data_IF_291686866744
#
_entry.id   IF_291686866744
#
_cell.length_a   1.000
_cell.length_b   1.000
_cell.length_c   1.000
_cell.angle_alpha   90.00
_cell.angle_beta   90.00
_cell.angle_gamma   90.00
#
_symmetry.space_group_name_H-M   'P 1'
#
loop_
_entity.id
_entity.type
_entity.pdbx_description
1 polymer ?
#
# COMPACT_ATOMS: atom_id res chain seq x y z
N UNK A 1 -2.33 -10.06 31.05
CA UNK A 1 -3.05 -9.13 30.49
C UNK A 1 -3.14 -9.85 29.30
N UNK A 2 -4.28 -10.39 28.46
CA UNK A 2 -4.31 -10.79 27.73
C UNK A 2 -3.85 -9.44 26.65
N UNK A 3 -3.12 -9.47 25.70
CA UNK A 3 -3.10 -8.80 24.16
C UNK A 3 -4.01 -8.32 23.66
N UNK A 4 -4.66 -7.12 22.91
CA UNK A 4 -5.36 -7.09 22.00
C UNK A 4 -5.15 -7.37 20.63
N UNK A 5 -5.95 -8.27 19.91
CA UNK A 5 -5.04 -8.28 18.61
C UNK A 5 -5.80 -7.49 17.25
N UNK A 6 -4.71 -6.77 16.63
CA UNK A 6 -5.39 -5.59 15.61
C UNK A 6 -5.13 -6.29 14.31
N UNK A 7 -4.74 -7.61 13.89
CA UNK A 7 -4.44 -8.13 12.90
C UNK A 7 -5.36 -8.47 11.98
N UNK A 8 -6.57 -7.91 11.84
CA UNK A 8 -7.88 -8.07 11.30
C UNK A 8 -7.99 -6.39 10.85
N UNK A 9 -7.94 -5.91 11.81
CA UNK A 9 -8.55 -3.97 11.72
C UNK A 9 -7.52 -3.22 11.13
N UNK A 10 -6.06 -4.12 10.96
CA UNK A 10 -4.81 -3.23 10.41
C UNK A 10 -5.12 -3.84 8.60
N UNK A 11 -5.60 -4.85 7.65
CA UNK A 11 -6.03 -5.15 6.78
C UNK A 11 -7.04 -3.46 6.34
N UNK A 12 -7.88 -3.26 7.47
CA UNK A 12 -8.48 -1.75 6.84
C UNK A 12 -7.53 -0.79 6.98
N UNK A 13 -6.63 -1.21 7.48
CA UNK A 13 -5.80 0.14 7.93
C UNK A 13 -4.72 0.46 6.73
N UNK A 14 -4.27 -0.56 6.29
CA UNK A 14 -3.51 -1.12 5.12
C UNK A 14 -4.25 -0.75 3.82
N UNK A 15 -5.68 -1.36 3.80
CA UNK A 15 -6.68 -0.27 2.52
C UNK A 15 -6.82 0.95 2.76
N UNK A 16 -6.98 1.68 3.51
CA UNK A 16 -6.48 3.40 4.26
C UNK A 16 -5.67 3.72 3.65
N UNK A 17 -4.28 2.88 3.83
CA UNK A 17 -2.83 3.68 3.47
C UNK A 17 -2.84 3.43 1.96
N UNK A 18 -3.40 2.90 1.25
CA UNK A 18 -3.45 2.45 -0.06
C UNK A 18 -4.66 3.62 -0.62
N UNK A 19 -5.47 3.77 0.32
CA UNK A 19 -6.98 4.83 -0.83
C UNK A 19 -6.05 6.30 -0.56
N UNK A 20 -5.19 6.69 0.39
CA UNK A 20 -4.55 7.66 0.37
C UNK A 20 -4.13 8.69 -0.59
N UNK A 21 -2.88 7.74 -1.42
CA UNK A 21 -2.59 8.67 -2.69
C UNK A 21 -3.99 8.59 -3.79
N UNK A 22 -5.12 7.73 -3.83
CA UNK A 22 -6.11 7.98 -4.65
C UNK A 22 -6.46 9.34 -4.50
N UNK A 23 -6.63 9.81 -3.24
CA UNK A 23 -7.40 10.93 -2.59
C UNK A 23 -6.51 12.22 -3.22
N UNK A 24 -5.12 11.53 -3.09
CA UNK A 24 -4.70 12.86 -3.06
C UNK A 24 -4.45 12.91 -4.70
N UNK A 25 -4.70 11.94 -5.62
CA UNK A 25 -4.51 11.98 -7.09
C UNK A 25 -5.85 12.65 -7.60
N UNK A 26 -6.95 12.06 -7.00
CA UNK A 26 -8.42 12.60 -7.62
C UNK A 26 -8.93 14.39 -7.17
N UNK A 27 -8.16 14.80 -6.03
CA UNK A 27 -8.46 16.45 -5.93
C UNK A 27 -7.41 16.81 -6.81
N UNK A 28 -6.37 16.76 -6.66
CA UNK A 28 -5.16 16.96 -7.90
C UNK A 28 -5.37 17.15 -9.25
N UNK A 29 -6.50 15.77 -10.11
CA UNK A 29 -6.76 15.42 -10.66
C UNK A 29 -7.82 16.59 -11.11
N UNK A 30 -9.18 16.58 -10.57
CA UNK A 30 -10.53 17.46 -10.63
C UNK A 30 -9.84 19.11 -10.45
N UNK A 31 -9.05 19.54 -10.03
CA UNK A 31 -8.32 20.74 -9.80
C UNK A 31 -7.38 21.57 -11.25
N UNK A 32 -7.28 20.83 -11.73
CA UNK A 32 -6.24 20.58 -13.20
C UNK A 32 -6.69 20.38 -14.39
N UNK A 33 -7.87 18.99 -14.47
CA UNK A 33 -8.44 18.44 -15.63
C UNK A 33 -9.20 19.50 -16.71
N UNK A 34 -10.19 20.73 -15.82
CA UNK A 34 -10.89 21.29 -16.36
C UNK A 34 -12.15 20.65 -16.79
N UNK A 35 -12.41 20.70 -18.13
CA UNK A 35 -13.24 19.90 -19.07
C UNK A 35 -12.65 18.24 -19.57
N UNK A 36 -11.72 17.76 -19.70
CA UNK A 36 -10.98 16.93 -20.08
C UNK A 36 -10.91 15.56 -19.20
N UNK A 37 -10.95 15.82 -17.82
CA UNK A 37 -11.51 14.65 -17.52
C UNK A 37 -13.23 13.75 -17.63
N UNK A 38 -12.85 12.67 -17.35
CA UNK A 38 -14.33 11.78 -17.25
C UNK A 38 -14.74 10.97 -16.44
N UNK A 39 -16.10 10.90 -16.03
CA UNK A 39 -16.33 9.69 -15.33
C UNK A 39 -17.01 7.92 -15.93
N UNK A 40 -16.90 8.52 -17.19
CA UNK A 40 -17.24 7.24 -18.05
C UNK A 40 -16.31 6.29 -17.78
N UNK A 41 -15.30 7.00 -18.16
CA UNK A 41 -14.20 6.35 -17.93
C UNK A 41 -12.88 6.49 -17.24
N UNK A 42 -13.34 6.86 -15.54
CA UNK A 42 -12.26 7.46 -14.75
C UNK A 42 -10.84 7.20 -14.84
N UNK A 43 -10.63 5.73 -14.71
CA UNK A 43 -8.93 4.97 -14.59
C UNK A 43 -8.42 5.54 -16.06
N UNK A 44 -9.08 5.91 -17.49
CA UNK A 44 -8.50 6.44 -18.31
C UNK A 44 -7.89 7.96 -18.29
N UNK A 45 -8.26 8.66 -17.44
CA UNK A 45 -8.26 10.03 -16.78
C UNK A 45 -6.90 10.79 -17.19
N UNK A 46 -5.91 9.64 -16.10
CA UNK A 46 -4.70 9.79 -16.08
C UNK A 46 -3.70 10.29 -18.03
N UNK A 47 -4.18 8.90 -18.27
CA UNK A 47 -3.43 8.43 -20.18
C UNK A 47 -4.23 9.96 -20.40
N UNK A 48 -5.16 10.06 -20.95
CA UNK A 48 -6.01 11.25 -21.50
C UNK A 48 -5.36 12.42 -20.85
N UNK A 49 -5.18 12.68 -19.75
CA UNK A 49 -4.53 14.28 -19.56
C UNK A 49 -2.99 14.33 -20.08
N UNK A 50 -2.65 13.65 -20.23
CA UNK A 50 -0.72 13.09 -21.17
C UNK A 50 -1.14 14.25 -22.14
N UNK A 51 -0.07 15.18 -22.07
CA UNK A 51 0.74 16.70 -22.82
C UNK A 51 -0.73 17.30 -22.55
N UNK A 52 -1.88 17.39 -22.05
CA UNK A 52 -3.12 18.67 -21.79
C UNK A 52 -2.74 19.33 -20.81
N UNK A 53 -1.76 18.47 -19.68
CA UNK A 53 -1.33 19.27 -18.14
C UNK A 53 -0.04 19.77 -18.48
N UNK A 54 0.28 20.69 -17.54
CA UNK A 54 1.59 20.88 -17.09
C UNK A 54 2.60 19.49 -17.00
N UNK A 55 4.06 19.44 -17.59
CA UNK A 55 4.01 17.81 -17.32
C UNK A 55 4.52 17.42 -16.09
N UNK A 56 5.10 18.42 -14.79
CA UNK A 56 4.66 18.39 -13.31
C UNK A 56 3.34 17.84 -12.92
N UNK A 57 2.79 18.83 -12.97
CA UNK A 57 1.50 18.35 -12.64
C UNK A 57 0.89 16.82 -13.11
N UNK A 58 1.24 16.76 -14.65
CA UNK A 58 0.98 15.29 -14.48
C UNK A 58 1.56 13.93 -14.32
N UNK A 59 3.04 14.55 -13.94
CA UNK A 59 3.82 13.76 -13.35
C UNK A 59 3.82 13.70 -11.55
N UNK A 60 2.86 14.37 -11.12
CA UNK A 60 2.41 13.88 -9.26
C UNK A 60 1.90 13.37 -9.85
N UNK A 61 0.52 13.51 -10.18
CA UNK A 61 -1.28 12.55 -10.56
C UNK A 61 -0.16 10.87 -10.82
N UNK A 62 0.83 11.00 -11.59
CA UNK A 62 1.33 9.84 -12.04
C UNK A 62 1.67 9.10 -10.96
N UNK A 63 2.34 9.67 -10.25
CA UNK A 63 3.01 9.01 -9.01
C UNK A 63 2.37 8.69 -7.61
N UNK A 64 0.87 10.10 -7.53
CA UNK A 64 -0.19 9.57 -6.73
C UNK A 64 -1.16 7.98 -7.21
N UNK A 65 -0.97 8.07 -8.93
CA UNK A 65 -1.49 6.69 -8.92
C UNK A 65 -0.78 5.39 -8.94
N UNK A 66 0.23 5.67 -9.68
CA UNK A 66 1.31 4.73 -9.00
C UNK A 66 0.92 4.37 -7.89
N UNK A 67 1.41 4.72 -6.32
CA UNK A 67 1.67 4.29 -4.91
C UNK A 67 -0.18 3.93 -5.09
N UNK A 68 -0.92 4.27 -5.24
CA UNK A 68 -2.05 3.70 -4.91
C UNK A 68 -2.28 1.97 -5.37
N UNK A 69 -2.07 1.73 -6.95
CA UNK A 69 -1.81 0.95 -7.40
C UNK A 69 -0.72 0.13 -6.98
N UNK A 70 -0.10 0.14 -6.68
CA UNK A 70 1.27 -0.55 -5.72
C UNK A 70 0.72 -0.74 -4.42
N UNK A 71 -0.09 -0.23 -3.39
CA UNK A 71 -0.70 -0.90 -2.22
C UNK A 71 -1.78 -1.55 -2.48
N UNK A 72 -2.56 -1.24 -3.75
CA UNK A 72 -3.39 -2.11 -4.02
C UNK A 72 -3.08 -3.48 -4.54
N UNK A 73 -2.22 -3.57 -4.98
CA UNK A 73 -1.33 -5.21 -5.54
C UNK A 73 -0.77 -5.85 -4.05
N UNK A 74 -0.13 -5.00 -2.93
CA UNK A 74 -0.02 -5.59 -1.66
C UNK A 74 -0.71 -6.30 -0.73
N UNK A 75 -2.03 -5.36 -1.20
CA UNK A 75 -3.03 -5.83 0.21
C UNK A 75 -3.62 -7.16 0.11
N UNK A 76 -3.81 -7.52 -0.68
CA UNK A 76 -3.98 -9.26 -0.81
C UNK A 76 -3.02 -10.25 -0.21
N UNK A 77 -1.67 -10.34 -0.30
CA UNK A 77 -0.72 -10.92 0.26
C UNK A 77 -0.40 -10.36 1.78
N UNK A 78 -0.85 -9.42 2.12
CA UNK A 78 -1.01 -9.05 3.51
C UNK A 78 -2.31 -9.39 4.52
N UNK A 79 -3.21 -9.66 3.30
CA UNK A 79 -4.56 -9.34 4.34
C UNK A 79 -4.99 -11.48 4.46
N UNK A 80 -3.46 -12.05 3.58
CA UNK A 80 -3.67 -13.47 3.41
C UNK A 80 -2.98 -13.77 5.12
N UNK A 81 -1.93 -13.30 5.27
CA UNK A 81 -1.00 -13.23 5.68
C UNK A 81 -1.85 -13.14 7.36
N UNK A 82 -1.98 -11.88 7.55
CA UNK A 82 -3.29 -12.13 8.93
C UNK A 82 -3.78 -12.73 9.08
N UNK A 83 -4.59 -13.02 8.32
CA UNK A 83 -5.62 -14.27 8.38
C UNK A 83 -5.44 -15.82 8.78
N UNK A 84 -4.35 -16.19 7.76
CA UNK A 84 -3.91 -17.21 8.13
C UNK A 84 -2.98 -17.47 9.08
N UNK A 85 -2.25 -16.12 9.98
CA UNK A 85 -1.61 -16.27 11.64
C UNK A 85 -2.72 -15.92 12.16
N UNK A 86 -3.62 -16.08 11.93
CA UNK A 86 -5.30 -16.01 13.15
C UNK A 86 -5.53 -17.44 12.86
N UNK A 87 -5.50 -17.69 12.06
CA UNK A 87 -5.89 -19.53 11.75
C UNK A 87 -4.91 -20.02 12.61
N UNK A 88 -3.62 -19.87 12.44
CA UNK A 88 -2.60 -21.00 13.13
C UNK A 88 -2.52 -20.52 14.34
N UNK A 89 -3.08 -19.57 14.84
CA UNK A 89 -3.11 -19.71 16.33
C UNK A 89 -1.58 -18.60 16.64
N UNK A 90 -1.23 -18.04 15.73
CA UNK A 90 0.14 -17.33 16.16
C UNK A 90 0.09 -16.63 17.07
N UNK A 91 1.35 -15.90 18.15
CA UNK A 91 1.06 -15.14 19.34
C UNK A 91 0.49 -13.88 18.68
N UNK A 92 -0.56 -13.23 19.50
CA UNK A 92 -0.62 -11.63 19.50
C UNK A 92 0.15 -10.75 19.35
N UNK A 93 0.95 -11.03 19.94
CA UNK A 93 2.26 -9.99 19.87
C UNK A 93 2.90 -9.77 18.55
N UNK A 94 3.18 -10.93 17.77
CA UNK A 94 3.59 -10.95 16.14
C UNK A 94 3.12 -10.46 15.44
N UNK A 95 1.46 -10.98 15.44
CA UNK A 95 0.82 -10.73 14.73
C UNK A 95 0.28 -9.36 14.61
N UNK A 96 0.55 -8.29 16.14
CA UNK A 96 0.41 -6.91 16.31
C UNK A 96 1.72 -6.27 15.31
N UNK A 97 3.07 -7.11 15.61
CA UNK A 97 4.45 -6.35 15.34
C UNK A 97 4.42 -6.30 13.77
N UNK A 98 3.90 -7.82 13.28
CA UNK A 98 3.75 -7.17 11.64
C UNK A 98 3.28 -6.64 11.21
N UNK A 99 1.62 -6.35 11.41
CA UNK A 99 0.64 -5.67 11.21
C UNK A 99 1.05 -4.47 11.29
N UNK A 100 1.87 -3.48 12.53
CA UNK A 100 2.52 -1.98 12.81
C UNK A 100 3.34 -2.02 11.76
N UNK A 101 4.24 -2.96 11.62
CA UNK A 101 5.81 -2.80 10.77
C UNK A 101 5.51 -3.02 9.57
N UNK A 102 4.84 -3.40 8.63
CA UNK A 102 3.92 -3.32 7.63
C UNK A 102 2.97 -1.95 7.25
N UNK A 103 2.20 -1.56 8.24
CA UNK A 103 1.56 -0.43 7.65
C UNK A 103 3.13 0.98 7.88
N UNK A 104 3.50 0.96 8.99
CA UNK A 104 4.77 1.74 8.88
C UNK A 104 5.83 1.51 7.73
N UNK A 105 5.79 0.68 7.22
CA UNK A 105 6.53 0.37 5.78
C UNK A 105 5.88 0.82 4.36
N UNK A 106 4.65 0.92 4.81
CA UNK A 106 3.71 1.25 3.93
C UNK A 106 3.33 2.68 3.52
N UNK A 107 3.34 3.30 4.77
CA UNK A 107 3.35 4.95 5.20
C UNK A 107 4.61 5.66 4.83
N UNK A 108 6.01 4.98 4.94
CA UNK A 108 6.98 5.45 4.72
C UNK A 108 7.38 5.37 2.76
N UNK A 109 6.67 4.12 2.44
CA UNK A 109 6.98 3.97 0.77
C UNK A 109 6.40 4.77 -0.10
N UNK A 110 5.11 5.29 0.87
CA UNK A 110 4.04 6.09 0.41
C UNK A 110 4.53 7.45 -0.10
N UNK A 111 5.30 7.64 1.23
CA UNK A 111 5.76 9.20 1.14
C UNK A 111 7.29 9.13 0.17
N UNK A 112 7.78 8.12 0.18
CA UNK A 112 8.89 8.33 -0.63
C UNK A 112 8.32 8.09 -2.47
N UNK A 113 7.32 7.43 -2.28
CA UNK A 113 7.24 7.24 -3.84
C UNK A 113 6.55 8.36 -4.23
N UNK A 114 5.49 9.75 -3.50
CA UNK A 114 4.59 10.75 -3.95
C UNK A 114 5.87 11.79 -3.68
N UNK A 115 7.04 12.01 -3.03
CA UNK A 115 8.19 13.17 -2.45
C UNK A 115 9.12 12.50 -3.65
N UNK A 116 9.51 11.60 -4.18
CA UNK A 116 10.51 11.51 -5.25
C UNK A 116 11.01 12.08 -6.21
N UNK A 117 12.23 13.09 -6.22
CA UNK A 117 12.56 14.13 -6.93
C UNK A 117 14.18 13.57 -7.54
N UNK A 118 14.75 12.48 -7.15
CA UNK A 118 16.07 12.35 -7.42
C UNK A 118 16.01 10.39 -7.57
N UNK A 119 17.33 10.10 -8.27
CA UNK A 119 17.13 8.34 -8.34
C UNK A 119 17.43 7.86 -7.40
N UNK A 120 18.09 8.39 -6.51
CA UNK A 120 18.55 8.00 -4.69
C UNK A 120 17.42 7.62 -3.95
N UNK A 121 16.45 8.71 -4.19
CA UNK A 121 15.17 8.15 -3.20
C UNK A 121 14.40 7.32 -4.21
N UNK A 122 14.07 6.91 -5.39
CA UNK A 122 13.73 5.83 -6.46
C UNK A 122 14.46 4.40 -5.41
N UNK A 123 15.95 4.43 -5.23
CA UNK A 123 16.67 3.58 -4.84
C UNK A 123 16.15 3.61 -3.22
N UNK A 124 15.97 4.43 -2.62
CA UNK A 124 15.58 4.18 -1.06
C UNK A 124 14.03 3.32 -0.80
N UNK A 125 13.43 4.10 -1.69
CA UNK A 125 11.84 3.72 -2.23
C UNK A 125 11.60 2.33 -2.25
N UNK A 126 12.37 1.76 -3.36
CA UNK A 126 12.85 0.15 -3.94
C UNK A 126 13.26 -0.85 -2.67
N UNK A 127 13.75 0.08 -2.02
CA UNK A 127 14.44 -0.98 -0.50
C UNK A 127 13.47 -1.16 0.67
N UNK A 128 12.41 -0.34 0.75
CA UNK A 128 11.36 -0.42 1.27
C UNK A 128 10.17 -0.77 0.76
N UNK A 129 10.00 -1.10 -0.35
CA UNK A 129 8.95 -1.45 -0.95
C UNK A 129 9.50 -2.87 -0.97
N UNK A 130 10.77 -3.68 -0.64
CA UNK A 130 11.10 -4.69 -0.89
C UNK A 130 10.73 -5.46 0.92
N UNK A 131 11.02 -4.75 1.63
CA UNK A 131 10.96 -4.78 3.36
C UNK A 131 9.73 -4.58 2.99
N UNK A 132 8.52 -3.78 2.90
CA UNK A 132 6.94 -4.28 3.38
C UNK A 132 6.47 -5.55 2.71
N UNK A 133 7.15 -5.96 1.64
CA UNK A 133 6.66 -7.27 1.03
C UNK A 133 6.94 -8.62 1.83
N UNK A 134 8.44 -8.41 2.26
CA UNK A 134 8.99 -9.41 2.94
C UNK A 134 8.06 -9.91 4.38
N UNK A 135 7.47 -8.80 4.99
CA UNK A 135 6.60 -8.96 6.20
C UNK A 135 5.28 -9.82 6.14
N UNK A 136 4.61 -9.65 5.10
CA UNK A 136 3.62 -10.87 4.78
C UNK A 136 4.05 -12.18 4.18
N UNK A 137 5.05 -11.89 3.93
CA UNK A 137 5.92 -13.87 3.62
C UNK A 137 6.05 -14.36 4.56
N UNK A 138 6.75 -13.48 5.40
CA UNK A 138 7.24 -13.87 6.99
C UNK A 138 5.95 -14.49 7.61
N UNK A 139 4.95 -13.40 7.73
CA UNK A 139 3.60 -13.66 8.26
C UNK A 139 3.43 -15.28 7.97
N UNK A 140 3.41 -15.55 6.81
CA UNK A 140 2.85 -16.41 6.10
C UNK A 140 3.78 -17.88 6.01
N UNK A 141 4.97 -17.57 6.23
CA UNK A 141 5.74 -18.58 6.53
C UNK A 141 5.40 -19.41 8.19
N UNK A 142 5.89 -18.23 8.99
CA UNK A 142 5.49 -18.34 10.55
C UNK A 142 4.02 -19.40 10.26
N UNK A 143 2.95 -18.61 9.66
CA UNK A 143 1.47 -19.71 10.15
C UNK A 143 1.54 -21.15 9.47
N UNK A 144 2.39 -21.24 8.34
CA UNK A 144 2.63 -22.24 8.17
C UNK A 144 3.60 -23.37 9.03
N UNK A 145 4.52 -22.75 9.74
CA UNK A 145 4.99 -23.53 10.54
C UNK A 145 4.49 -23.76 11.64
N UNK A 146 3.67 -23.50 12.11
CA UNK A 146 2.59 -23.37 13.18
C UNK A 146 1.56 -24.60 13.18
N UNK A 147 1.09 -24.25 11.90
CA UNK A 147 -0.15 -25.79 11.53
C UNK A 147 0.62 -26.98 11.42
N UNK A 148 1.76 -27.39 10.86
CA UNK A 148 2.47 -28.37 10.67
C UNK A 148 2.84 -28.64 12.12
N UNK A 149 2.98 -28.10 12.98
CA UNK A 149 3.45 -28.37 14.19
C UNK A 149 2.12 -29.22 15.01
N UNK A 150 1.18 -28.63 14.78
CA UNK A 150 0.18 -29.13 15.06
C UNK A 150 -0.78 -29.84 14.75
N UNK A 151 -0.32 -30.78 13.74
CA UNK A 151 -0.19 -32.35 13.52
C UNK A 151 0.62 -33.23 13.91
#
# INVERSE_FOLDING_TARGET
>A
MSQNNYSIHSIAAAYAVGLFPHGCYYVKMMANAKDHATNIVPRENLSNLKGRLPAQIWQQLAKARGAHLNAMEGLPLFAAAMLAGNLAKLPTSDLNTLSLEYIGARLLYTALYMGAKSEAISYLRTGVWAWSISIPIWGLIQAGRALNRAE
#
